data_IF_244205767901
#
_entry.id   IF_244205767901
#
_cell.length_a   1.000
_cell.length_b   1.000
_cell.length_c   1.000
_cell.angle_alpha   90.00
_cell.angle_beta   90.00
_cell.angle_gamma   90.00
#
_symmetry.space_group_name_H-M   'P 1'
#
loop_
_entity.id
_entity.type
_entity.pdbx_description
1 polymer ?
#
# COMPACT_ATOMS: atom_id res chain seq x y z
N UNK A 1 3.48 -14.37 24.64
CA UNK A 1 5.10 -12.95 24.26
C UNK A 1 4.62 -11.80 24.73
N UNK A 2 5.45 -10.94 25.47
CA UNK A 2 5.12 -9.77 25.46
C UNK A 2 5.68 -9.08 24.44
N UNK A 3 4.41 -8.25 23.61
CA UNK A 3 5.03 -7.71 22.07
C UNK A 3 4.31 -6.30 22.25
N UNK A 4 5.59 -5.37 22.01
CA UNK A 4 5.24 -3.65 21.42
C UNK A 4 4.44 -4.23 19.18
N UNK A 5 3.29 -3.52 18.95
CA UNK A 5 2.91 -3.76 17.64
C UNK A 5 3.32 -1.95 17.37
N UNK A 6 3.42 -1.83 16.72
CA UNK A 6 3.68 -0.33 15.64
C UNK A 6 3.00 -1.15 14.12
N UNK A 7 2.13 -0.08 13.99
CA UNK A 7 0.93 -0.51 13.14
C UNK A 7 0.54 0.64 12.84
N UNK A 8 -0.59 0.59 11.36
CA UNK A 8 -1.60 1.73 11.15
C UNK A 8 -2.91 0.96 10.55
N UNK A 9 -3.67 1.75 10.46
CA UNK A 9 -4.82 1.02 9.53
C UNK A 9 -5.53 -0.15 9.98
N UNK A 10 -6.08 -0.66 8.89
CA UNK A 10 -6.29 -2.08 9.09
C UNK A 10 -5.49 -3.00 9.10
N UNK A 11 -4.52 -3.03 8.34
CA UNK A 11 -3.16 -4.10 8.76
C UNK A 11 -2.74 -3.91 9.91
N UNK A 12 -2.53 -2.81 10.98
CA UNK A 12 -2.06 -2.92 12.36
C UNK A 12 -3.70 -3.03 13.04
N UNK A 13 -5.01 -3.03 12.27
CA UNK A 13 -5.98 -4.12 13.17
C UNK A 13 -6.07 -5.31 13.24
N UNK A 14 -5.76 -5.95 12.04
CA UNK A 14 -5.24 -7.42 12.20
C UNK A 14 -4.43 -8.29 12.60
N UNK A 15 -3.19 -7.19 12.42
CA UNK A 15 -1.81 -7.40 13.45
C UNK A 15 -2.43 -7.48 15.23
N UNK A 16 -3.12 -6.80 15.56
CA UNK A 16 -3.71 -6.86 16.98
C UNK A 16 -4.73 -7.96 16.96
N UNK A 17 -5.72 -8.01 16.32
CA UNK A 17 -6.66 -8.49 16.69
C UNK A 17 -6.07 -10.16 16.72
N UNK A 18 -4.99 -10.54 15.20
CA UNK A 18 -4.15 -11.75 15.38
C UNK A 18 -3.89 -12.00 16.54
N UNK A 19 -2.62 -11.21 17.28
CA UNK A 19 -2.07 -11.77 18.07
C UNK A 19 -3.06 -11.31 19.35
N UNK A 20 -3.92 -10.91 19.78
CA UNK A 20 -4.96 -11.31 20.75
C UNK A 20 -5.61 -12.64 20.75
N UNK A 21 -5.52 -13.42 19.69
CA UNK A 21 -6.13 -14.21 19.34
C UNK A 21 -5.37 -15.88 19.91
N UNK A 22 -4.22 -15.36 19.33
CA UNK A 22 -3.17 -15.93 19.60
C UNK A 22 -2.86 -16.15 21.22
N UNK A 23 -3.39 -15.47 21.80
CA UNK A 23 -3.30 -15.52 23.24
C UNK A 23 -2.02 -14.50 24.19
N UNK A 24 -0.97 -13.77 22.65
CA UNK A 24 -0.18 -13.16 23.12
C UNK A 24 -0.77 -11.75 24.31
N UNK A 25 0.58 -11.03 24.94
CA UNK A 25 0.01 -9.87 25.30
C UNK A 25 0.58 -8.58 24.48
N UNK A 26 0.14 -7.98 24.45
CA UNK A 26 0.56 -6.81 23.36
C UNK A 26 0.34 -5.70 24.70
N UNK A 27 1.80 -5.33 25.07
CA UNK A 27 2.06 -4.27 25.53
C UNK A 27 1.67 -2.99 25.30
N UNK A 28 2.01 -2.23 24.18
CA UNK A 28 1.17 -0.95 23.33
C UNK A 28 1.17 -1.33 21.79
N UNK A 29 0.09 -0.47 21.74
CA UNK A 29 0.02 -0.25 20.44
C UNK A 29 0.57 1.14 20.13
N UNK A 30 1.86 0.95 19.18
CA UNK A 30 2.28 2.42 18.74
C UNK A 30 1.68 2.40 17.47
N UNK A 31 1.30 3.78 17.22
CA UNK A 31 0.84 4.16 16.18
C UNK A 31 0.54 5.76 15.51
N UNK A 32 0.11 6.29 14.41
CA UNK A 32 -0.09 7.86 14.22
C UNK A 32 -1.44 8.10 14.88
N UNK A 33 -1.46 9.53 15.01
CA UNK A 33 -3.41 9.95 14.82
C UNK A 33 -3.54 9.47 13.46
N UNK A 34 -5.16 9.55 13.44
CA UNK A 34 -5.88 9.81 12.16
C UNK A 34 -5.87 11.17 11.65
N UNK A 35 -5.45 11.15 10.45
CA UNK A 35 -5.32 12.50 9.65
C UNK A 35 -6.97 12.51 9.24
N UNK A 36 -7.36 14.14 9.63
CA UNK A 36 -8.80 14.09 9.74
C UNK A 36 -9.38 14.64 8.46
N UNK A 37 -8.10 14.96 7.36
CA UNK A 37 -8.24 15.48 6.10
C UNK A 37 -7.89 13.68 4.85
N UNK A 38 -7.80 12.70 5.76
CA UNK A 38 -7.85 11.63 4.85
C UNK A 38 -9.03 10.60 4.63
N UNK A 39 -9.58 10.80 3.51
CA UNK A 39 -10.86 9.97 3.46
C UNK A 39 -10.98 8.33 3.78
N UNK A 40 -10.43 8.37 5.16
CA UNK A 40 -10.55 6.68 5.76
C UNK A 40 -11.52 5.82 5.22
N UNK A 41 -11.22 4.62 4.80
CA UNK A 41 -12.03 3.73 4.05
C UNK A 41 -11.50 2.86 4.92
N UNK A 42 -10.58 2.35 5.93
CA UNK A 42 -10.36 1.34 6.92
C UNK A 42 -10.46 1.88 8.08
N UNK A 43 -10.37 0.37 9.10
CA UNK A 43 -10.55 0.72 10.35
C UNK A 43 -8.97 1.98 10.88
N UNK A 44 -9.68 2.48 11.93
CA UNK A 44 -8.88 2.92 12.76
C UNK A 44 -7.61 2.00 13.98
N UNK A 45 -6.61 1.80 13.56
CA UNK A 45 -6.19 0.87 14.73
C UNK A 45 -6.13 1.56 16.21
N UNK A 46 -5.81 2.89 16.35
CA UNK A 46 -5.91 3.76 17.83
C UNK A 46 -7.09 3.51 18.50
N UNK A 47 -8.25 3.56 17.43
CA UNK A 47 -9.46 2.84 17.98
C UNK A 47 -9.89 1.34 18.56
N UNK A 48 -9.49 0.58 17.78
CA UNK A 48 -9.59 -0.99 17.96
C UNK A 48 -8.78 -1.59 19.15
N UNK A 49 -8.02 -0.53 19.01
CA UNK A 49 -6.66 -0.63 20.37
C UNK A 49 -7.46 -0.33 21.75
N UNK A 50 -8.18 1.08 21.57
CA UNK A 50 -8.49 1.53 22.80
C UNK A 50 -9.82 0.95 23.57
N UNK A 51 -10.93 -0.11 22.30
CA UNK A 51 -11.61 -0.64 22.46
C UNK A 51 -11.77 -2.26 22.92
N UNK A 52 -10.37 -2.81 22.67
CA UNK A 52 -9.57 -3.79 23.26
C UNK A 52 -8.84 -3.75 24.23
N UNK A 53 -9.11 -2.41 25.13
CA UNK A 53 -8.45 -2.20 26.75
C UNK A 53 -6.85 -2.18 26.40
N UNK A 54 -6.24 -2.31 25.03
CA UNK A 54 -4.61 -2.09 24.88
C UNK A 54 -3.85 -0.53 24.82
N UNK A 55 -3.21 -0.36 25.50
CA UNK A 55 -2.34 0.92 25.49
C UNK A 55 -2.05 1.82 24.32
N UNK A 56 -2.21 2.56 23.82
CA UNK A 56 -2.29 2.91 22.77
C UNK A 56 -1.05 4.77 22.88
N UNK A 57 -0.08 4.54 22.18
CA UNK A 57 1.09 5.57 22.23
C UNK A 57 0.80 6.21 20.71
N UNK A 58 1.21 7.24 20.79
CA UNK A 58 1.78 8.11 19.61
C UNK A 58 3.05 8.51 19.35
N UNK A 59 3.39 7.40 18.03
CA UNK A 59 4.38 8.01 17.88
C UNK A 59 5.63 8.82 17.83
N UNK A 60 4.88 9.50 17.29
CA UNK A 60 5.61 11.14 17.04
C UNK A 60 5.09 12.05 18.10
N UNK A 61 4.84 11.49 19.51
CA UNK A 61 5.30 12.37 20.37
C UNK A 61 5.32 11.79 21.63
N UNK A 62 6.51 10.72 21.30
CA UNK A 62 6.91 10.35 22.64
C UNK A 62 8.65 10.37 22.45
N UNK A 63 9.47 9.82 23.34
CA UNK A 63 10.68 9.37 22.93
C UNK A 63 10.37 7.79 22.79
N UNK A 64 10.85 7.12 21.61
CA UNK A 64 10.31 5.74 21.35
C UNK A 64 11.03 5.04 21.92
N UNK A 65 12.50 5.01 22.06
CA UNK A 65 14.08 4.78 22.33
C UNK A 65 12.82 4.09 24.17
N UNK A 66 13.43 5.26 25.03
CA UNK A 66 12.27 5.35 26.19
C UNK A 66 11.10 4.29 26.61
N UNK A 67 10.24 5.18 25.74
CA UNK A 67 8.75 4.24 25.92
C UNK A 67 8.83 2.40 25.50
N UNK A 68 9.69 2.02 24.21
CA UNK A 68 9.46 0.79 24.21
C UNK A 68 10.32 -0.11 25.37
N UNK A 69 11.56 0.86 25.93
CA UNK A 69 12.17 0.20 26.94
C UNK A 69 11.60 -0.29 27.87
N UNK A 70 11.00 1.16 28.53
CA UNK A 70 9.93 0.64 29.70
C UNK A 70 8.73 -0.57 29.66
N UNK A 71 8.26 -0.63 28.03
CA UNK A 71 7.12 -1.52 27.64
C UNK A 71 8.25 -3.41 27.61
N UNK A 72 9.34 -3.31 27.89
CA UNK A 72 10.31 -4.49 28.02
C UNK A 72 9.27 -5.55 27.21
N UNK A 73 9.34 -4.99 26.02
CA UNK A 73 9.06 -6.33 24.89
C UNK A 73 10.10 -7.29 24.69
N UNK A 74 9.05 -8.86 24.46
CA UNK A 74 10.15 -9.90 24.03
C UNK A 74 10.27 -9.70 22.14
N UNK A 75 9.33 -9.50 21.65
CA UNK A 75 9.29 -9.04 19.84
C UNK A 75 8.57 -7.61 19.76
N UNK A 76 9.20 -7.00 18.96
CA UNK A 76 8.38 -5.74 18.16
C UNK A 76 8.19 -6.14 16.41
N UNK A 77 7.13 -5.97 16.09
CA UNK A 77 5.62 -6.20 15.15
C UNK A 77 6.02 -4.28 14.56
N UNK A 78 6.28 -4.79 13.38
CA UNK A 78 5.69 -3.23 12.45
C UNK A 78 4.67 -3.86 11.28
N UNK A 79 3.35 -3.41 11.35
CA UNK A 79 2.45 -3.40 10.38
C UNK A 79 2.02 -2.54 9.86
N UNK A 80 2.57 -2.08 8.74
CA UNK A 80 2.03 -0.29 8.15
C UNK A 80 2.65 0.85 8.59
N UNK A 81 3.40 0.35 9.77
CA UNK A 81 3.63 1.41 10.65
C UNK A 81 4.43 2.89 9.26
N UNK A 82 4.19 4.28 9.72
CA UNK A 82 4.18 4.96 8.08
C UNK A 82 5.56 5.42 8.48
N UNK A 83 6.62 5.56 9.88
CA UNK A 83 7.67 6.35 9.83
C UNK A 83 8.59 5.27 10.17
N UNK A 84 9.69 5.86 10.22
CA UNK A 84 10.85 4.63 10.17
C UNK A 84 11.06 4.62 11.52
N UNK A 85 11.59 3.19 12.31
CA UNK A 85 11.69 3.16 13.02
C UNK A 85 13.25 3.01 13.73
N UNK A 86 14.32 3.88 14.33
CA UNK A 86 15.44 3.48 14.39
C UNK A 86 15.84 2.49 15.23
N UNK A 87 16.83 1.98 14.33
CA UNK A 87 18.17 0.81 15.10
C UNK A 87 18.18 0.91 16.64
N UNK A 88 18.39 1.50 17.22
CA UNK A 88 18.54 1.47 18.91
C UNK A 88 17.02 0.76 19.29
N UNK A 89 15.78 1.08 18.85
CA UNK A 89 14.92 0.98 19.02
C UNK A 89 13.98 -0.71 18.91
N UNK A 90 14.96 -0.94 17.50
CA UNK A 90 14.51 -2.19 17.08
C UNK A 90 15.10 -3.29 18.00
N UNK A 91 16.75 -2.86 18.22
CA UNK A 91 16.92 -3.77 18.99
C UNK A 91 16.87 -3.77 20.76
N UNK A 92 15.93 -2.88 21.32
CA UNK A 92 15.44 -3.37 22.66
C UNK A 92 15.24 -5.08 23.17
N UNK A 93 13.97 -5.41 21.89
CA UNK A 93 13.22 -6.88 22.03
C UNK A 93 14.95 -7.75 22.10
N UNK A 94 14.67 -8.80 22.73
CA UNK A 94 15.84 -9.55 22.46
C UNK A 94 15.03 -10.73 20.78
N UNK A 95 13.82 -10.97 21.31
CA UNK A 95 13.05 -11.43 19.96
C UNK A 95 13.56 -11.12 18.20
N UNK A 96 13.98 -9.57 18.46
CA UNK A 96 14.25 -9.05 17.58
C UNK A 96 12.47 -8.06 17.16
N UNK A 97 13.27 -7.36 15.86
CA UNK A 97 11.65 -6.88 15.03
C UNK A 97 11.71 -7.41 13.98
N UNK A 98 10.22 -7.49 13.39
CA UNK A 98 9.66 -8.44 12.15
C UNK A 98 8.96 -6.97 11.81
N UNK A 99 8.78 -6.97 10.50
CA UNK A 99 8.04 -6.02 9.48
C UNK A 99 7.24 -7.12 8.61
N UNK A 100 5.81 -6.67 8.36
CA UNK A 100 5.02 -6.89 7.39
C UNK A 100 4.81 -5.92 6.22
N UNK A 101 5.51 -6.57 5.26
CA UNK A 101 5.22 -5.14 3.92
C UNK A 101 4.58 -5.90 2.99
N UNK A 102 3.89 -5.11 2.22
CA UNK A 102 2.39 -5.34 1.35
C UNK A 102 3.12 -5.89 -0.44
N UNK A 103 4.08 -6.18 -0.62
CA UNK A 103 4.83 -6.47 -1.63
C UNK A 103 5.16 -8.04 -1.41
N UNK A 104 5.94 -8.96 -2.75
CA UNK A 104 6.40 -9.47 -2.44
C UNK A 104 8.00 -9.61 -3.25
N UNK A 105 8.94 -8.99 -1.46
CA UNK A 105 10.03 -8.82 -1.71
C UNK A 105 11.19 -9.79 -2.51
N UNK A 106 12.05 -9.32 -2.60
CA UNK A 106 13.34 -8.14 -2.75
C UNK A 106 12.13 -6.83 -3.81
N UNK A 107 11.16 -7.59 -4.33
CA UNK A 107 10.82 -6.64 -5.04
C UNK A 107 9.60 -5.35 -4.82
N UNK A 108 10.02 -3.79 -4.99
CA UNK A 108 9.01 -2.97 -4.67
C UNK A 108 9.17 -2.98 -3.03
N UNK A 109 10.54 -2.58 -2.52
CA UNK A 109 11.00 -1.98 -1.29
C UNK A 109 10.41 -0.84 -0.98
N UNK A 110 10.07 -0.30 0.07
CA UNK A 110 10.03 1.48 0.19
C UNK A 110 8.23 1.42 0.54
N UNK A 111 7.64 2.69 -0.33
CA UNK A 111 6.17 3.09 0.49
C UNK A 111 5.64 2.37 -0.74
N UNK A 112 4.01 2.33 -0.53
CA UNK A 112 2.98 2.02 -1.14
C UNK A 112 3.31 0.93 -2.32
N UNK A 113 3.90 -0.09 -1.75
CA UNK A 113 4.04 -1.37 -2.95
C UNK A 113 2.76 -1.69 -3.59
N UNK A 114 1.89 -1.78 -2.80
CA UNK A 114 0.14 -2.40 -3.62
C UNK A 114 -0.30 -1.42 -4.55
N UNK A 115 0.38 0.36 -4.89
CA UNK A 115 -0.21 0.86 -5.68
C UNK A 115 0.78 0.92 -6.60
N UNK A 116 2.45 0.58 -6.62
CA UNK A 116 3.54 0.44 -7.39
C UNK A 116 3.03 -1.14 -8.46
N UNK A 117 2.71 -1.42 -7.61
CA UNK A 117 2.64 -3.15 -8.23
C UNK A 117 1.79 -2.79 -9.11
N UNK A 118 0.76 -1.86 -9.25
CA UNK A 118 0.12 -1.51 -10.11
C UNK A 118 0.09 -0.68 -11.66
N UNK A 119 0.99 0.26 -11.12
CA UNK A 119 1.57 1.44 -11.96
C UNK A 119 2.89 0.47 -12.95
N UNK A 120 3.37 -0.05 -11.97
CA UNK A 120 4.01 -0.82 -13.23
C UNK A 120 4.08 -2.13 -13.93
N UNK A 121 2.57 -2.39 -13.10
CA UNK A 121 2.28 -3.06 -14.46
C UNK A 121 2.69 -4.80 -13.86
N UNK A 122 3.07 -5.32 -12.80
CA UNK A 122 3.05 -6.14 -12.71
C UNK A 122 2.25 -7.28 -12.49
N UNK A 123 2.80 -8.65 -13.01
CA UNK A 123 1.81 -9.68 -13.02
C UNK A 123 1.22 -10.13 -11.22
N UNK A 124 2.42 -10.24 -10.61
CA UNK A 124 2.08 -10.49 -9.08
C UNK A 124 2.15 -9.31 -7.95
N UNK A 125 1.52 -9.92 -6.96
CA UNK A 125 1.61 -9.26 -5.58
C UNK A 125 1.79 -10.11 -4.47
N UNK A 126 1.96 -9.17 -3.18
CA UNK A 126 2.04 -10.65 -2.17
C UNK A 126 2.26 -9.77 -1.19
N UNK A 127 2.59 -10.30 -0.07
CA UNK A 127 2.89 -9.96 1.34
C UNK A 127 4.05 -10.46 1.68
N UNK A 128 5.15 -10.14 3.04
CA UNK A 128 6.64 -10.13 3.18
C UNK A 128 6.58 -10.13 4.76
N UNK A 129 6.42 -11.31 5.28
CA UNK A 129 7.03 -10.86 6.54
C UNK A 129 8.12 -10.97 6.85
N UNK A 130 9.21 -9.63 7.49
CA UNK A 130 10.68 -9.99 6.94
C UNK A 130 11.15 -9.67 8.44
N UNK A 131 12.89 -9.71 9.04
CA UNK A 131 13.47 -8.93 9.92
C UNK A 131 13.78 -7.44 9.65
N UNK A 132 13.32 -6.91 10.58
CA UNK A 132 14.07 -5.21 10.39
C UNK A 132 15.53 -5.09 10.36
N UNK A 133 15.83 -4.56 9.47
CA UNK A 133 17.32 -4.00 9.41
C UNK A 133 17.29 -2.31 9.25
N UNK A 134 18.55 -1.68 9.40
CA UNK A 134 18.95 -0.36 9.06
C UNK A 134 18.25 -0.03 7.59
N UNK A 135 18.61 -0.74 6.51
CA UNK A 135 18.06 -0.37 5.14
C UNK A 135 16.62 -1.04 4.63
N UNK A 136 15.37 0.00 4.54
CA UNK A 136 14.17 -0.69 4.30
C UNK A 136 14.02 -1.85 3.76
N UNK A 137 13.06 -2.49 4.65
CA UNK A 137 12.37 -3.90 3.78
C UNK A 137 13.79 -4.88 3.19
N UNK A 138 14.89 -4.64 3.38
CA UNK A 138 16.18 -4.95 3.08
C UNK A 138 16.55 -6.55 3.84
N UNK A 139 15.49 -6.78 5.23
CA UNK A 139 16.09 -7.78 5.95
C UNK A 139 15.61 -9.13 5.29
N UNK A 140 16.01 -10.54 5.72
CA UNK A 140 15.91 -12.11 5.86
C UNK A 140 14.37 -11.87 5.94
N UNK A 141 13.70 -12.93 5.02
CA UNK A 141 12.66 -13.10 4.80
C UNK A 141 11.80 -14.09 5.68
N UNK A 142 11.17 -13.87 6.31
CA UNK A 142 10.67 -14.87 7.65
C UNK A 142 9.69 -15.76 6.27
N UNK A 143 8.55 -15.06 5.90
CA UNK A 143 7.57 -15.96 5.54
C UNK A 143 7.02 -14.78 4.17
N UNK A 144 6.34 -15.80 3.03
CA UNK A 144 6.23 -15.13 2.12
C UNK A 144 4.66 -15.60 1.37
N UNK A 145 3.72 -14.48 1.24
CA UNK A 145 2.43 -15.27 0.14
C UNK A 145 1.95 -14.26 -0.61
N UNK A 146 1.97 -14.85 -2.01
CA UNK A 146 1.99 -14.04 -3.55
C UNK A 146 0.43 -14.11 -3.73
N UNK A 147 0.12 -13.47 -4.87
CA UNK A 147 -1.27 -13.76 -5.78
C UNK A 147 -0.49 -13.17 -7.21
N UNK A 148 -1.98 -13.53 -8.07
CA UNK A 148 -1.88 -12.76 -9.56
C UNK A 148 -2.46 -11.62 -9.38
N UNK A 149 -2.46 -10.62 -9.92
CA UNK A 149 -2.96 -9.41 -10.34
C UNK A 149 -3.90 -9.59 -11.54
N UNK A 150 -5.07 -9.51 -11.31
CA UNK A 150 -6.27 -9.39 -11.51
C UNK A 150 -6.55 -8.46 -12.91
N UNK A 151 -7.13 -8.64 -14.27
CA UNK A 151 -6.91 -7.61 -15.10
C UNK A 151 -8.13 -6.40 -14.48
N UNK A 152 -8.70 -6.81 -13.81
CA UNK A 152 -9.81 -5.53 -13.25
C UNK A 152 -9.27 -5.08 -11.71
N UNK A 153 -8.31 -5.37 -10.75
CA UNK A 153 -7.97 -5.74 -9.32
C UNK A 153 -7.79 -4.17 -9.44
N UNK A 154 -8.38 -3.46 -7.81
CA UNK A 154 -7.58 -2.33 -7.99
C UNK A 154 -6.63 -2.14 -6.86
N UNK A 155 -6.32 -1.21 -6.31
CA UNK A 155 -4.94 -1.25 -5.46
C UNK A 155 -6.12 -1.07 -4.05
N UNK A 156 -7.39 -1.04 -3.87
CA UNK A 156 -8.59 -1.12 -2.88
C UNK A 156 -8.55 -2.86 -2.80
N UNK A 157 -8.83 -3.59 -3.84
CA UNK A 157 -8.66 -5.21 -3.95
C UNK A 157 -7.61 -5.49 -3.69
N UNK A 158 -6.43 -5.61 -4.19
CA UNK A 158 -5.24 -5.76 -3.99
C UNK A 158 -4.77 -5.72 -2.14
N UNK A 159 -5.25 -4.48 -1.82
CA UNK A 159 -5.19 -4.15 -0.16
C UNK A 159 -5.96 -4.99 0.65
N UNK A 160 -7.19 -5.36 0.19
CA UNK A 160 -8.05 -6.42 1.25
C UNK A 160 -7.27 -7.68 0.92
N UNK A 161 -7.29 -7.86 -0.37
CA UNK A 161 -6.52 -9.41 -0.24
C UNK A 161 -4.65 -9.46 0.55
N UNK A 162 -4.38 -8.77 0.51
CA UNK A 162 -3.23 -8.73 1.24
C UNK A 162 -3.12 -8.85 2.75
N UNK A 163 -4.41 -7.73 3.30
CA UNK A 163 -4.99 -7.67 4.57
C UNK A 163 -5.31 -9.62 4.61
N UNK A 164 -5.58 -10.78 3.52
CA UNK A 164 -6.41 -11.77 4.35
C UNK A 164 -5.30 -12.40 4.09
N UNK A 165 -3.85 -12.77 2.90
CA UNK A 165 -3.06 -13.08 2.53
C UNK A 165 -2.53 -12.69 3.97
N UNK A 166 -2.17 -11.69 4.67
CA UNK A 166 -1.17 -11.08 6.16
C UNK A 166 -1.95 -12.53 7.13
N UNK A 167 -3.17 -12.59 7.34
CA UNK A 167 -3.65 -13.66 8.30
C UNK A 167 -3.59 -14.88 8.02
N UNK A 168 -3.20 -15.23 6.81
CA UNK A 168 -2.71 -16.63 6.73
C UNK A 168 -1.07 -16.66 6.86
N UNK A 169 -0.73 -15.96 5.94
CA UNK A 169 0.64 -16.38 7.16
C UNK A 169 1.26 -16.08 8.35
N UNK A 170 0.60 -14.92 8.91
CA UNK A 170 0.85 -15.15 10.36
C UNK A 170 0.59 -16.54 11.08
N UNK A 171 -0.79 -16.68 10.46
CA UNK A 171 -1.18 -18.23 11.23
C UNK A 171 -0.11 -19.46 10.81
N UNK A 172 0.34 -19.28 9.56
CA UNK A 172 1.46 -20.46 9.38
C UNK A 172 2.80 -20.18 10.14
N UNK A 173 3.45 -19.22 10.31
CA UNK A 173 4.85 -18.79 10.56
C UNK A 173 4.30 -18.36 12.08
N UNK A 174 3.56 -18.24 13.01
CA UNK A 174 3.24 -17.67 14.25
C UNK A 174 4.05 -19.25 15.19
N UNK A 175 3.76 -20.67 14.85
CA UNK A 175 4.64 -21.18 16.08
C UNK A 175 5.79 -21.14 15.68
N UNK A 176 7.16 -21.06 14.83
CA UNK A 176 8.08 -20.99 14.23
C UNK A 176 8.57 -19.53 15.28
N UNK A 177 7.75 -18.68 14.92
CA UNK A 177 8.14 -17.21 15.39
C UNK A 177 8.18 -17.38 17.16
N UNK A 178 7.00 -17.91 17.96
CA UNK A 178 7.08 -18.36 19.08
C UNK A 178 8.05 -18.95 19.74
N UNK A 179 8.56 -20.02 18.79
CA UNK A 179 9.59 -20.44 19.32
C UNK A 179 11.06 -20.69 19.39
N UNK A 180 11.04 -19.02 18.69
CA UNK A 180 12.46 -18.34 18.40
C UNK A 180 12.90 -19.29 17.13
N UNK A 181 12.54 -20.15 16.59
CA UNK A 181 13.24 -20.73 14.81
C UNK A 181 12.38 -19.80 14.18
N UNK A 182 11.85 -18.71 13.88
CA UNK A 182 12.00 -18.17 12.33
C UNK A 182 12.57 -18.12 11.61
N UNK A 183 12.16 -18.53 10.20
CA UNK A 183 13.10 -18.58 9.39
C UNK A 183 13.89 -17.27 8.97
N UNK A 184 15.44 -17.65 8.39
CA UNK A 184 16.12 -16.17 7.78
C UNK A 184 16.56 -16.25 6.34
N UNK A 185 15.78 -15.97 5.49
CA UNK A 185 16.37 -16.04 4.37
C UNK A 185 16.73 -15.11 3.47
N UNK A 186 17.37 -15.14 3.35
CA UNK A 186 18.29 -13.52 2.79
C UNK A 186 17.70 -13.32 1.14
N UNK A 187 17.67 -12.26 1.40
CA UNK A 187 16.88 -11.54 -0.13
C UNK A 187 17.64 -11.30 -1.06
N UNK A 188 17.38 -11.73 -2.58
CA UNK A 188 18.85 -11.42 -3.84
C UNK A 188 18.64 -10.28 -4.04
N UNK A 189 19.76 -9.06 -3.38
CA UNK A 189 19.43 -7.72 -3.52
C UNK A 189 19.54 -7.23 -5.16
N UNK A 190 19.86 -8.34 -6.47
CA UNK A 190 19.90 -8.30 -7.52
C UNK A 190 18.31 -7.88 -8.23
N UNK A 191 17.64 -8.64 -7.45
CA UNK A 191 16.22 -8.05 -7.99
C UNK A 191 15.42 -7.59 -7.14
N UNK A 192 15.91 -6.49 -6.18
CA UNK A 192 15.39 -5.58 -5.39
C UNK A 192 15.06 -4.65 -6.44
N UNK A 193 14.07 -3.77 -5.88
CA UNK A 193 13.79 -2.73 -6.26
C UNK A 193 13.31 -1.63 -5.43
N UNK A 194 13.52 -0.25 -5.64
CA UNK A 194 12.99 0.33 -4.69
C UNK A 194 11.74 1.71 -4.96
N UNK A 195 10.53 2.25 -3.87
CA UNK A 195 9.67 3.07 -4.42
C UNK A 195 9.84 3.97 -3.33
N UNK A 196 9.50 4.93 -3.85
CA UNK A 196 8.81 6.64 -2.81
C UNK A 196 7.20 6.70 -2.32
N UNK A 197 7.24 7.65 -1.62
CA UNK A 197 5.46 7.63 -1.65
C UNK A 197 5.20 8.07 -2.48
N UNK A 198 4.05 7.88 -3.20
CA UNK A 198 2.86 8.71 -3.75
C UNK A 198 2.50 9.80 -3.33
N UNK A 199 2.12 10.88 -3.98
CA UNK A 199 1.65 12.03 -4.03
C UNK A 199 0.39 12.16 -5.23
N UNK A 200 -0.95 12.92 -4.47
CA UNK A 200 -1.93 13.40 -5.76
C UNK A 200 -1.22 13.44 -7.07
N UNK A 201 -0.27 14.34 -7.14
CA UNK A 201 0.10 14.72 -8.21
C UNK A 201 0.58 14.00 -9.18
N UNK A 202 1.14 12.63 -8.85
CA UNK A 202 1.81 11.13 -9.00
C UNK A 202 0.35 10.24 -10.19
N UNK A 203 -0.64 11.18 -9.96
CA UNK A 203 -1.90 11.15 -10.96
C UNK A 203 -2.09 11.33 -12.08
N UNK A 204 -1.37 12.00 -12.43
CA UNK A 204 -1.46 12.64 -13.70
C UNK A 204 -1.14 11.71 -14.63
N UNK A 205 -2.18 11.94 -15.73
CA UNK A 205 -2.29 10.67 -16.63
C UNK A 205 -1.12 11.51 -18.19
N UNK A 206 -0.24 10.40 -18.49
CA UNK A 206 0.85 10.94 -19.31
C UNK A 206 0.48 10.16 -20.30
N UNK A 207 -0.50 10.43 -21.42
CA UNK A 207 -0.85 9.68 -22.82
C UNK A 207 0.09 9.53 -23.67
N UNK A 208 1.42 9.94 -23.76
CA UNK A 208 2.65 9.12 -24.29
C UNK A 208 2.90 7.78 -23.87
N UNK A 209 2.41 7.07 -23.12
CA UNK A 209 2.53 5.82 -22.65
C UNK A 209 2.13 4.60 -23.12
N UNK A 210 1.95 3.48 -23.17
CA UNK A 210 1.17 2.33 -23.60
C UNK A 210 0.17 2.33 -22.75
N UNK A 211 -1.00 2.09 -23.23
CA UNK A 211 -2.28 1.97 -22.58
C UNK A 211 -2.40 1.05 -21.56
N UNK A 212 -1.58 -0.22 -21.27
CA UNK A 212 -2.01 -0.98 -20.37
C UNK A 212 -1.17 -0.37 -18.89
N UNK A 213 -0.18 1.01 -19.01
CA UNK A 213 0.52 1.86 -18.24
C UNK A 213 -0.59 2.98 -17.57
N UNK A 214 -1.20 3.21 -18.54
CA UNK A 214 -2.48 4.15 -18.23
C UNK A 214 -3.49 3.43 -16.92
N UNK A 215 -3.73 2.49 -17.91
CA UNK A 215 -4.80 1.35 -17.04
C UNK A 215 -3.85 1.18 -15.52
N UNK A 216 -2.68 1.00 -15.42
CA UNK A 216 -2.21 0.29 -14.00
C UNK A 216 -2.18 1.92 -13.42
N UNK A 217 -1.67 2.85 -13.92
CA UNK A 217 -2.07 4.10 -13.00
C UNK A 217 -3.46 4.52 -12.15
N UNK A 218 -4.64 4.56 -13.70
CA UNK A 218 -5.98 4.83 -13.31
C UNK A 218 -6.38 3.06 -11.85
N UNK A 219 -6.00 2.07 -12.25
CA UNK A 219 -6.75 1.47 -10.90
C UNK A 219 -5.77 1.46 -9.93
N UNK A 220 -4.69 1.91 -9.85
CA UNK A 220 -3.71 2.28 -8.73
C UNK A 220 -4.22 3.44 -7.67
N UNK A 221 -4.59 4.16 -8.52
CA UNK A 221 -5.09 5.64 -7.84
C UNK A 221 -6.65 5.61 -7.78
N UNK A 222 -7.58 4.65 -8.29
CA UNK A 222 -9.63 4.69 -8.36
C UNK A 222 -9.53 5.41 -6.98
N UNK A 223 -10.69 5.25 -6.35
CA UNK A 223 -11.78 5.76 -5.28
C UNK A 223 -10.65 4.12 -4.65
N UNK A 224 -10.69 4.46 -3.27
CA UNK A 224 -10.99 5.25 -2.34
C UNK A 224 -9.34 6.82 -2.41
N UNK A 225 -8.47 6.19 -3.44
CA UNK A 225 -7.30 7.47 -3.64
C UNK A 225 -7.57 8.12 -4.30
N UNK A 226 -6.38 9.51 -4.42
CA UNK A 226 -6.51 10.47 -5.14
C UNK A 226 -7.70 10.59 -6.15
N UNK A 227 -7.26 9.63 -7.10
CA UNK A 227 -7.75 9.54 -8.37
C UNK A 227 -6.99 9.53 -9.64
N UNK A 228 -7.19 8.40 -11.31
CA UNK A 228 -6.14 9.36 -11.91
C UNK A 228 -6.94 11.12 -12.29
N UNK A 229 -5.61 11.60 -13.49
CA UNK A 229 -6.40 12.72 -13.77
C UNK A 229 -5.36 13.21 -14.97
N UNK A 230 -6.70 13.79 -16.35
CA UNK A 230 -5.50 14.97 -17.04
C UNK A 230 -6.40 16.51 -17.01
N UNK A 231 -6.08 16.92 -18.36
CA UNK A 231 -6.97 18.59 -18.40
C UNK A 231 -7.62 18.10 -19.63
N UNK A 232 -8.02 18.67 -19.71
CA UNK A 232 -9.32 18.84 -21.27
C UNK A 232 -9.81 20.93 -20.58
N UNK A 233 -9.45 21.42 -21.78
CA UNK A 233 -9.12 23.10 -22.26
C UNK A 233 -9.21 23.48 -20.73
N UNK A 234 -7.93 23.42 -20.04
CA UNK A 234 -7.05 23.95 -19.27
C UNK A 234 -8.59 23.35 -17.88
N UNK A 235 -9.22 22.81 -17.86
CA UNK A 235 -9.99 21.96 -16.79
C UNK A 235 -9.61 20.77 -16.28
N UNK A 236 -9.22 20.26 -15.15
CA UNK A 236 -8.78 19.13 -14.38
C UNK A 236 -9.94 18.45 -14.69
N UNK A 237 -9.90 16.99 -15.44
CA UNK A 237 -10.22 15.65 -15.33
C UNK A 237 -10.18 14.99 -14.71
N UNK A 238 -11.09 14.72 -13.94
CA UNK A 238 -10.58 12.75 -13.22
C UNK A 238 -10.70 11.72 -14.08
N UNK A 239 -10.15 10.82 -14.18
CA UNK A 239 -10.29 9.46 -14.64
C UNK A 239 -10.56 8.06 -13.62
N UNK A 240 -11.85 7.74 -13.25
CA UNK A 240 -11.77 6.86 -12.11
C UNK A 240 -11.88 5.24 -12.89
N UNK A 241 -12.28 4.98 -14.19
CA UNK A 241 -12.02 3.91 -14.51
C UNK A 241 -12.00 3.84 -16.28
N UNK A 242 -11.54 3.15 -16.61
CA UNK A 242 -11.24 2.72 -18.15
C UNK A 242 -10.66 1.18 -18.77
N UNK A 243 -10.14 1.21 -20.03
CA UNK A 243 -9.80 -0.15 -20.38
C UNK A 243 -8.83 0.20 -21.44
N UNK A 244 -7.82 -0.54 -21.61
CA UNK A 244 -7.12 -0.54 -23.08
C UNK A 244 -7.56 -0.95 -23.61
N UNK A 245 -7.66 -0.87 -25.18
CA UNK A 245 -8.47 -0.93 -26.40
C UNK A 245 -7.16 -1.01 -27.71
N UNK A 246 -7.72 -1.32 -28.47
CA UNK A 246 -6.79 -1.06 -29.80
C UNK A 246 -7.57 -0.02 -30.50
N UNK A 247 -6.37 0.90 -30.55
CA UNK A 247 -6.84 2.19 -31.93
C UNK A 247 -5.06 3.13 -31.83
N UNK A 248 -5.44 3.96 -32.57
CA UNK A 248 -4.28 4.57 -33.66
C UNK A 248 -4.11 6.10 -33.66
N UNK A 249 -3.28 7.06 -33.20
CA UNK A 249 -3.78 8.42 -33.15
C UNK A 249 -2.69 8.82 -32.81
N UNK A 250 -2.39 10.20 -32.36
CA UNK A 250 -1.73 11.46 -31.64
C UNK A 250 -2.18 11.07 -30.02
N UNK A 251 -1.04 10.69 -29.48
CA UNK A 251 -1.01 10.47 -27.77
C UNK A 251 -2.19 11.74 -27.30
N UNK A 252 -3.11 11.30 -26.09
CA UNK A 252 -4.08 12.16 -26.06
C UNK A 252 -5.16 12.27 -27.10
N UNK A 253 -5.28 12.73 -28.18
CA UNK A 253 -6.58 12.78 -28.94
C UNK A 253 -7.35 11.73 -28.80
N UNK A 254 -8.89 11.74 -28.81
CA UNK A 254 -10.21 11.26 -28.80
C UNK A 254 -10.15 10.67 -30.53
N UNK A 255 -10.08 9.34 -30.31
CA UNK A 255 -10.59 8.42 -31.43
C UNK A 255 -11.68 8.74 -31.55
N UNK A 256 -12.42 8.83 -30.65
CA UNK A 256 -14.23 8.87 -30.52
C UNK A 256 -14.38 9.30 -29.14
N UNK A 257 -15.67 9.41 -28.70
CA UNK A 257 -16.73 9.91 -27.76
C UNK A 257 -16.11 9.23 -26.16
N UNK A 258 -14.74 8.55 -26.34
CA UNK A 258 -14.31 7.90 -24.90
C UNK A 258 -13.00 7.09 -25.31
N UNK A 259 -12.24 6.69 -26.43
CA UNK A 259 -11.29 6.61 -27.13
C UNK A 259 -10.35 7.48 -26.83
N UNK A 260 -9.16 7.36 -26.17
CA UNK A 260 -7.92 8.24 -26.19
C UNK A 260 -6.98 7.59 -26.80
N UNK A 261 -6.26 7.78 -27.60
CA UNK A 261 -5.31 7.53 -28.19
C UNK A 261 -3.55 7.76 -27.40
N UNK A 262 -2.68 6.49 -27.61
CA UNK A 262 -1.73 6.39 -26.20
C UNK A 262 -0.81 6.53 -26.97
N UNK A 263 0.58 6.23 -26.49
CA UNK A 263 1.78 5.88 -27.14
C UNK A 263 1.74 4.47 -27.73
N UNK A 264 0.84 3.40 -26.94
CA UNK A 264 0.58 2.48 -27.84
C UNK A 264 -0.73 2.02 -27.18
N UNK A 265 -1.39 1.56 -28.76
CA UNK A 265 -3.05 1.29 -28.10
C UNK A 265 -3.73 2.75 -27.67
N UNK A 266 -4.38 2.16 -27.66
CA UNK A 266 -5.39 3.48 -27.48
C UNK A 266 -6.27 2.66 -25.66
N UNK A 267 -6.88 3.95 -24.83
CA UNK A 267 -7.51 3.89 -23.78
C UNK A 267 -8.88 4.32 -23.71
N UNK A 268 -9.95 2.93 -23.50
CA UNK A 268 -11.28 3.71 -23.52
C UNK A 268 -11.43 4.03 -22.02
N UNK A 269 -11.86 5.54 -21.75
CA UNK A 269 -12.88 6.18 -20.57
C UNK A 269 -13.74 5.03 -20.50
N UNK A 270 -14.09 4.85 -19.12
CA UNK A 270 -15.01 4.33 -18.90
C UNK A 270 -15.70 5.58 -17.81
N UNK A 271 -15.10 6.06 -17.06
CA UNK A 271 -15.90 6.85 -15.85
C UNK A 271 -14.66 8.17 -15.60
N UNK A 272 -15.41 9.09 -15.82
CA UNK A 272 -14.77 10.23 -15.86
C UNK A 272 -15.58 11.69 -15.17
N UNK A 273 -15.14 12.58 -14.51
CA UNK A 273 -16.12 13.69 -13.75
C UNK A 273 -15.17 14.90 -13.62
N UNK A 274 -15.93 16.18 -13.56
CA UNK A 274 -15.07 17.10 -13.15
C UNK A 274 -14.76 17.31 -11.86
N UNK A 275 -13.46 17.83 -10.41
CA UNK A 275 -14.09 17.85 -9.50
C UNK A 275 -14.27 18.89 -9.08
N UNK A 276 -14.98 19.45 -9.78
CA UNK A 276 -15.29 20.68 -9.03
C UNK A 276 -17.11 20.74 -9.19
N UNK A 277 -17.64 19.90 -10.57
CA UNK A 277 -18.98 19.59 -10.69
C UNK A 277 -19.08 18.20 -10.86
N UNK A 278 -19.27 17.20 -9.69
CA UNK A 278 -18.93 15.98 -9.60
C UNK A 278 -20.25 15.24 -10.74
N UNK A 279 -21.25 16.15 -10.85
CA UNK A 279 -23.22 15.97 -11.48
C UNK A 279 -22.54 16.17 -13.20
N UNK A 280 -21.74 16.67 -13.45
CA UNK A 280 -21.22 17.05 -14.92
C UNK A 280 -20.39 16.15 -15.44
N UNK A 281 -21.22 15.55 -16.55
CA UNK A 281 -20.32 14.01 -17.17
C UNK A 281 -19.36 15.13 -18.55
N UNK A 282 -18.20 14.83 -18.42
CA UNK A 282 -17.66 15.85 -19.31
C UNK A 282 -18.21 15.40 -20.46
N UNK A 283 -18.34 15.87 -21.74
CA UNK A 283 -18.76 16.07 -23.49
C UNK A 283 -17.95 16.00 -23.98
N UNK A 284 -16.94 14.39 -23.99
CA UNK A 284 -15.86 14.12 -24.24
C UNK A 284 -16.40 13.69 -25.78
N UNK A 285 -15.27 14.75 -27.23
CA UNK A 285 -15.94 14.33 -28.71
C UNK A 285 -15.14 13.60 -29.35
N UNK A 286 -14.97 13.08 -30.21
CA UNK A 286 -13.90 12.68 -31.34
C UNK A 286 -13.08 13.82 -31.61
N UNK A 287 -11.24 14.00 -31.77
CA UNK A 287 -10.67 15.21 -31.98
C UNK A 287 -10.34 16.06 -31.06
N UNK A 288 -11.19 15.78 -29.87
CA UNK A 288 -10.37 16.64 -28.29
C UNK A 288 -8.87 16.40 -28.31
N UNK A 289 -8.39 17.02 -27.53
CA UNK A 289 -7.26 16.80 -27.02
C UNK A 289 -7.42 16.69 -25.44
N UNK A 290 -6.81 15.87 -24.82
CA UNK A 290 -6.68 15.84 -23.08
C UNK A 290 -5.12 15.87 -23.15
N UNK A 291 -4.99 16.12 -22.00
CA UNK A 291 -3.08 16.63 -21.39
C UNK A 291 -2.99 18.43 -21.25
N UNK A 292 -3.88 19.20 -21.64
CA UNK A 292 -3.51 20.01 -22.19
C UNK A 292 -5.01 21.09 -21.49
#
# INVERSE_FOLDING_TARGET
MRIVLFGYGEMGCTGLEFLRAQGETVAAVITHRDDPNEKRWYRSLSEVAKAAGVPVVYGEEVDLGETVAALKPELILSFYYRSMIPMPVLQIAPGGALNLHGSKLPRLRGRAPINWALVECEEESGVTLHHMVKAPDAGDIVAQRGWKIGPRDTAKDLFFRAVDEAKLLLKDVWPAIRAGTAPRIPQDSTKATYRGRRRPDDGKIDWTQPARRIDGLVRAVTDPFPGAFTFLGGRRLMVWAGTPAAGQGTPGTLIDDSLVATGEGAYRIERSEYPERPSDRPDLKKGMKLGE
#
